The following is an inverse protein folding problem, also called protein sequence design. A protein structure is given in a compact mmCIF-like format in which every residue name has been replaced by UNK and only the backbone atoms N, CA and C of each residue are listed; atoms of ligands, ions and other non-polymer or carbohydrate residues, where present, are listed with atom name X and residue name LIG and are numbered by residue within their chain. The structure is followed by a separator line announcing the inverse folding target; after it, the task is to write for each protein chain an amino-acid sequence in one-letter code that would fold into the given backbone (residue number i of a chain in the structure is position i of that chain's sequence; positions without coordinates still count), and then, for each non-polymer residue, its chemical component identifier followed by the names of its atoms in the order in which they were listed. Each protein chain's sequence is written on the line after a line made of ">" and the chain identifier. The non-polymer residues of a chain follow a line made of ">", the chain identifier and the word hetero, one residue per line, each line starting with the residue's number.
data_IF_443457639789
#
_entry.id   IF_443457639789
#
_cell.length_a   1.000
_cell.length_b   1.000
_cell.length_c   1.000
_cell.angle_alpha   90.00
_cell.angle_beta   90.00
_cell.angle_gamma   90.00
#
_symmetry.space_group_name_H-M   'P 1'
#
loop_
_entity.id
_entity.type
_entity.pdbx_description
1 polymer ?
2 non-polymer ?
3 water ?
#
# COMPACT_ATOMS: atom_id res chain seq x y z
N UNK A 2 -9.32 8.64 -10.95
CA UNK A 2 -7.90 8.58 -10.48
C UNK A 2 -7.77 7.76 -9.20
N UNK A 3 -6.71 8.02 -8.44
CA UNK A 3 -6.42 7.26 -7.23
C UNK A 3 -6.32 8.18 -6.03
N UNK A 4 -6.36 7.57 -4.85
CA UNK A 4 -5.93 8.25 -3.65
C UNK A 4 -4.47 7.82 -3.42
N UNK A 5 -3.60 8.83 -3.29
CA UNK A 5 -2.22 8.60 -2.89
C UNK A 5 -2.13 8.61 -1.38
N UNK A 6 -1.57 7.55 -0.80
CA UNK A 6 -1.42 7.40 0.66
C UNK A 6 0.04 7.61 1.10
N UNK A 7 0.27 8.61 1.95
CA UNK A 7 1.60 9.04 2.41
C UNK A 7 2.11 8.14 3.54
N UNK A 8 2.94 7.17 3.20
CA UNK A 8 3.47 6.19 4.15
C UNK A 8 4.88 6.61 4.57
N UNK A 9 5.01 7.02 5.83
CA UNK A 9 6.22 7.62 6.33
C UNK A 9 7.32 6.60 6.58
N UNK A 10 8.49 6.87 6.02
CA UNK A 10 9.67 6.05 6.21
C UNK A 10 10.33 6.49 7.51
N UNK A 11 10.43 5.59 8.50
CA UNK A 11 11.01 5.93 9.82
C UNK A 11 12.45 5.46 10.03
N UNK A 12 12.84 4.37 9.40
CA UNK A 12 14.21 3.88 9.44
C UNK A 12 14.44 3.17 8.10
N UNK A 13 15.57 3.41 7.44
CA UNK A 13 15.83 2.77 6.14
C UNK A 13 16.67 1.51 6.32
N UNK A 14 16.50 0.56 5.41
CA UNK A 14 17.23 -0.70 5.51
C UNK A 14 18.74 -0.43 5.46
N UNK A 15 19.55 -1.32 6.05
CA UNK A 15 21.02 -1.18 6.01
C UNK A 15 21.62 -0.95 4.61
N UNK A 16 21.18 -1.72 3.62
CA UNK A 16 21.67 -1.56 2.25
C UNK A 16 21.35 -0.19 1.64
N UNK A 17 20.42 0.56 2.26
CA UNK A 17 20.04 1.90 1.82
C UNK A 17 20.72 3.03 2.57
N UNK A 18 21.19 2.75 3.79
CA UNK A 18 21.69 3.80 4.68
C UNK A 18 22.79 4.65 4.06
N UNK A 19 23.71 4.03 3.34
CA UNK A 19 24.83 4.76 2.76
C UNK A 19 24.29 5.77 1.73
N UNK A 20 23.39 5.29 0.88
CA UNK A 20 22.77 6.11 -0.18
C UNK A 20 22.09 7.36 0.35
N UNK A 21 21.23 7.21 1.36
CA UNK A 21 20.58 8.34 2.01
C UNK A 21 21.57 9.29 2.71
N UNK A 22 22.64 8.74 3.27
CA UNK A 22 23.67 9.55 3.91
C UNK A 22 24.38 10.42 2.88
N UNK A 23 24.78 9.82 1.77
CA UNK A 23 25.45 10.54 0.72
C UNK A 23 24.68 11.79 0.28
N UNK A 24 23.37 11.68 0.12
CA UNK A 24 22.53 12.80 -0.33
C UNK A 24 22.01 13.67 0.81
N UNK A 25 22.57 13.53 2.00
CA UNK A 25 22.19 14.35 3.15
C UNK A 25 20.69 14.34 3.39
N UNK A 26 20.07 13.17 3.17
CA UNK A 26 18.65 12.99 3.38
C UNK A 26 18.45 12.13 4.62
N UNK A 27 18.06 12.79 5.70
CA UNK A 27 17.84 12.14 6.98
C UNK A 27 16.35 11.91 7.24
N UNK A 28 15.97 10.64 7.34
CA UNK A 28 14.53 10.28 7.44
C UNK A 28 13.89 10.64 8.77
N UNK A 29 14.70 11.00 9.78
CA UNK A 29 14.16 11.50 11.04
C UNK A 29 14.00 13.02 11.07
N UNK A 30 14.69 13.74 10.19
CA UNK A 30 14.60 15.21 10.09
C UNK A 30 13.81 15.73 8.89
N UNK A 31 13.70 14.93 7.84
CA UNK A 31 12.89 15.26 6.68
C UNK A 31 11.71 14.30 6.59
N UNK A 32 10.64 14.72 5.93
CA UNK A 32 9.47 13.88 5.82
C UNK A 32 9.53 13.09 4.50
N UNK A 33 10.04 11.86 4.58
CA UNK A 33 10.18 11.00 3.41
C UNK A 33 9.06 9.94 3.40
N UNK A 34 8.29 9.94 2.30
CA UNK A 34 7.12 9.09 2.15
C UNK A 34 7.18 8.21 0.91
N UNK A 35 6.91 6.91 1.09
CA UNK A 35 6.44 6.03 0.01
C UNK A 35 4.99 6.42 -0.24
N UNK A 36 4.61 6.68 -1.49
CA UNK A 36 3.24 7.07 -1.82
C UNK A 36 2.53 5.94 -2.55
N UNK A 37 1.62 5.27 -1.84
CA UNK A 37 0.91 4.15 -2.39
C UNK A 37 -0.37 4.64 -3.08
N UNK A 38 -0.73 4.02 -4.20
CA UNK A 38 -1.97 4.34 -4.91
C UNK A 38 -3.08 3.35 -4.53
N UNK A 39 -4.20 3.86 -4.02
CA UNK A 39 -5.31 3.00 -3.64
C UNK A 39 -6.64 3.46 -4.19
N UNK A 40 -7.57 2.52 -4.33
CA UNK A 40 -8.98 2.85 -4.62
C UNK A 40 -9.89 2.52 -3.45
N UNK A 41 -9.30 2.10 -2.32
CA UNK A 41 -10.06 1.73 -1.13
C UNK A 41 -9.46 2.35 0.16
N UNK A 42 -9.50 3.70 0.26
CA UNK A 42 -9.06 4.41 1.48
C UNK A 42 -9.73 3.94 2.77
N UNK A 43 -10.99 3.48 2.70
CA UNK A 43 -11.68 2.96 3.90
C UNK A 43 -11.00 1.73 4.54
N UNK A 44 -10.10 1.05 3.82
CA UNK A 44 -9.43 -0.13 4.37
C UNK A 44 -8.06 0.15 4.99
N UNK A 45 -7.68 1.42 5.07
CA UNK A 45 -6.35 1.75 5.61
C UNK A 45 -6.11 1.25 7.04
N UNK A 46 -7.19 1.02 7.81
CA UNK A 46 -7.08 0.51 9.17
C UNK A 46 -6.35 -0.84 9.18
N UNK A 47 -6.46 -1.58 8.08
CA UNK A 47 -5.89 -2.92 8.00
C UNK A 47 -4.58 -3.06 7.22
N UNK A 48 -3.78 -2.01 7.10
CA UNK A 48 -2.48 -2.17 6.43
C UNK A 48 -1.54 -3.02 7.32
N UNK A 49 -0.91 -4.04 6.75
CA UNK A 49 0.04 -4.89 7.49
C UNK A 49 1.50 -4.80 7.00
N UNK A 50 1.71 -4.10 5.89
CA UNK A 50 3.04 -3.79 5.34
C UNK A 50 2.86 -2.81 4.17
N UNK A 51 3.96 -2.38 3.56
CA UNK A 51 3.92 -1.72 2.26
C UNK A 51 4.76 -2.48 1.22
N UNK A 52 4.19 -2.67 0.03
CA UNK A 52 4.86 -3.36 -1.06
C UNK A 52 5.60 -2.42 -2.02
N UNK A 53 6.82 -2.82 -2.39
CA UNK A 53 7.51 -2.28 -3.58
C UNK A 53 7.89 -3.50 -4.46
N UNK A 54 8.22 -3.25 -5.73
CA UNK A 54 8.67 -4.29 -6.64
C UNK A 54 10.18 -4.30 -6.71
N UNK A 55 10.79 -5.51 -6.68
CA UNK A 55 12.24 -5.66 -6.93
C UNK A 55 12.66 -5.25 -8.35
N UNK A 56 11.70 -5.15 -9.26
CA UNK A 56 11.99 -4.92 -10.67
C UNK A 56 11.93 -3.45 -11.08
N UNK A 57 11.60 -2.57 -10.13
CA UNK A 57 11.40 -1.16 -10.41
C UNK A 57 12.46 -0.28 -9.74
N UNK A 58 12.97 0.67 -10.52
CA UNK A 58 13.83 1.73 -10.01
C UNK A 58 12.95 2.94 -9.73
N UNK A 59 12.81 3.29 -8.47
CA UNK A 59 11.98 4.41 -8.05
C UNK A 59 12.83 5.66 -8.01
N UNK A 60 12.19 6.82 -8.06
CA UNK A 60 12.87 8.08 -7.76
C UNK A 60 12.49 8.58 -6.39
N UNK A 61 13.39 9.34 -5.78
CA UNK A 61 13.13 10.09 -4.57
C UNK A 61 13.04 11.54 -4.95
N UNK A 62 11.84 12.11 -4.85
CA UNK A 62 11.55 13.43 -5.42
C UNK A 62 11.29 14.46 -4.34
N UNK A 63 11.71 15.71 -4.57
CA UNK A 63 11.31 16.84 -3.73
C UNK A 63 9.83 17.17 -4.00
N UNK A 64 8.99 17.05 -2.97
CA UNK A 64 7.57 17.32 -3.10
C UNK A 64 7.21 18.63 -2.46
N UNK A 65 8.22 19.37 -2.01
CA UNK A 65 8.02 20.70 -1.44
C UNK A 65 7.79 20.68 0.05
N UNK A 66 8.09 21.83 0.67
CA UNK A 66 7.80 22.11 2.07
C UNK A 66 8.43 21.11 3.04
N UNK A 67 9.60 20.57 2.69
CA UNK A 67 10.25 19.52 3.48
C UNK A 67 9.72 18.09 3.32
N UNK A 68 8.78 17.88 2.39
CA UNK A 68 8.28 16.54 2.03
C UNK A 68 9.08 16.00 0.87
N UNK A 69 9.29 14.67 0.86
CA UNK A 69 9.88 13.95 -0.27
C UNK A 69 9.04 12.73 -0.58
N UNK A 70 8.77 12.45 -1.86
CA UNK A 70 7.99 11.26 -2.29
C UNK A 70 8.85 10.22 -3.01
N UNK A 71 8.58 8.95 -2.72
CA UNK A 71 9.17 7.84 -3.43
C UNK A 71 8.08 7.20 -4.29
N UNK A 72 8.25 7.32 -5.62
CA UNK A 72 7.31 6.81 -6.62
C UNK A 72 8.06 6.49 -7.92
N UNK A 73 7.38 5.93 -8.91
CA UNK A 73 7.92 5.90 -10.27
C UNK A 73 8.01 7.34 -10.79
N UNK A 74 8.95 7.57 -11.70
CA UNK A 74 9.07 8.89 -12.35
C UNK A 74 7.82 9.25 -13.14
N UNK A 75 7.22 8.26 -13.79
CA UNK A 75 5.97 8.42 -14.51
C UNK A 75 4.93 9.09 -13.66
N UNK A 76 4.75 8.55 -12.44
CA UNK A 76 3.71 9.05 -11.53
C UNK A 76 3.98 10.46 -11.04
N UNK A 77 5.23 10.77 -10.70
CA UNK A 77 5.57 12.10 -10.19
C UNK A 77 5.41 13.17 -11.27
N UNK A 78 5.72 12.79 -12.51
CA UNK A 78 5.52 13.67 -13.67
C UNK A 78 4.05 14.08 -13.81
N UNK A 79 3.15 13.11 -13.72
CA UNK A 79 1.71 13.38 -13.69
C UNK A 79 1.27 14.27 -12.55
N UNK A 80 1.84 14.02 -11.37
CA UNK A 80 1.56 14.83 -10.21
C UNK A 80 1.98 16.29 -10.48
N UNK A 81 3.09 16.50 -11.18
CA UNK A 81 3.55 17.88 -11.47
C UNK A 81 2.63 18.67 -12.40
N UNK A 82 1.78 17.97 -13.16
CA UNK A 82 0.78 18.62 -14.03
C UNK A 82 -0.56 18.90 -13.38
N UNK A 83 -0.66 18.73 -12.06
CA UNK A 83 -1.90 19.05 -11.34
C UNK A 83 -1.64 19.64 -9.96
N UNK A 84 -0.59 20.45 -9.86
CA UNK A 84 -0.34 21.31 -8.69
C UNK A 84 0.03 20.60 -7.38
N UNK A 85 0.61 19.41 -7.49
CA UNK A 85 1.01 18.61 -6.33
C UNK A 85 2.51 18.67 -6.07
N UNK A 86 3.25 19.41 -6.89
CA UNK A 86 4.71 19.47 -6.79
C UNK A 86 5.21 20.92 -6.88
N UNK A 87 6.48 21.14 -6.52
CA UNK A 87 7.00 22.52 -6.51
C UNK A 87 7.10 23.24 -7.88
N UNK A 88 7.14 22.50 -9.00
CA UNK A 88 7.24 23.13 -10.32
C UNK A 88 6.61 22.26 -11.40
N UNK A 89 5.70 22.86 -12.16
CA UNK A 89 5.00 22.19 -13.24
C UNK A 89 5.99 21.69 -14.28
N UNK A 90 5.87 20.41 -14.63
CA UNK A 90 6.74 19.80 -15.62
C UNK A 90 8.17 19.52 -15.19
N UNK A 91 8.49 19.70 -13.91
CA UNK A 91 9.84 19.39 -13.41
C UNK A 91 9.76 18.12 -12.57
N UNK A 92 10.57 17.11 -12.92
CA UNK A 92 10.49 15.80 -12.28
C UNK A 92 11.81 15.03 -12.26
N UNK A 93 12.92 15.71 -12.03
CA UNK A 93 14.19 15.02 -11.82
C UNK A 93 14.23 14.64 -10.34
N UNK A 94 14.50 13.36 -10.03
CA UNK A 94 14.69 12.98 -8.64
C UNK A 94 15.99 13.48 -8.06
N UNK A 95 16.06 13.55 -6.74
CA UNK A 95 17.32 13.78 -6.07
C UNK A 95 18.24 12.59 -6.38
N UNK A 96 17.69 11.38 -6.30
CA UNK A 96 18.37 10.16 -6.74
C UNK A 96 17.36 9.05 -7.05
N UNK A 97 17.81 7.99 -7.71
CA UNK A 97 16.98 6.82 -7.94
C UNK A 97 17.36 5.66 -6.99
N UNK A 98 16.44 4.74 -6.80
CA UNK A 98 16.60 3.61 -5.86
C UNK A 98 15.74 2.42 -6.30
N UNK A 99 16.38 1.26 -6.40
CA UNK A 99 15.72 0.04 -6.77
C UNK A 99 14.91 -0.50 -5.57
N UNK A 100 13.77 -1.10 -5.86
CA UNK A 100 12.90 -1.67 -4.81
C UNK A 100 13.61 -2.60 -3.82
N UNK A 101 14.55 -3.41 -4.33
CA UNK A 101 15.33 -4.33 -3.47
C UNK A 101 16.11 -3.59 -2.37
N UNK A 102 16.51 -2.37 -2.65
CA UNK A 102 17.30 -1.57 -1.71
C UNK A 102 16.46 -1.11 -0.49
N UNK A 103 15.14 -1.10 -0.64
CA UNK A 103 14.24 -0.60 0.42
C UNK A 103 13.66 -1.70 1.32
N UNK A 104 13.81 -2.96 0.89
CA UNK A 104 13.23 -4.11 1.59
C UNK A 104 13.79 -4.19 3.01
N UNK A 105 12.89 -4.30 4.00
CA UNK A 105 13.29 -4.30 5.42
C UNK A 105 13.17 -2.96 6.12
N UNK A 106 12.96 -1.88 5.36
CA UNK A 106 12.81 -0.57 5.95
C UNK A 106 11.58 -0.52 6.87
N UNK A 107 11.64 0.36 7.86
CA UNK A 107 10.50 0.56 8.75
C UNK A 107 9.64 1.77 8.36
N UNK A 108 8.33 1.61 8.51
CA UNK A 108 7.35 2.60 8.06
C UNK A 108 6.21 2.81 9.06
N UNK A 109 5.58 3.99 8.98
CA UNK A 109 4.34 4.29 9.69
C UNK A 109 3.25 4.56 8.68
N UNK A 110 2.19 3.77 8.68
CA UNK A 110 1.15 3.90 7.65
C UNK A 110 -0.14 4.48 8.25
N UNK A 111 -0.74 5.48 7.59
CA UNK A 111 -1.93 6.19 8.13
C UNK A 111 -3.06 5.28 8.54
N UNK A 112 -3.53 5.48 9.78
CA UNK A 112 -4.68 4.78 10.34
C UNK A 112 -4.46 3.31 10.63
N UNK A 113 -3.30 2.74 10.29
CA UNK A 113 -3.07 1.29 10.52
C UNK A 113 -3.17 0.97 12.02
N UNK A 114 -3.99 -0.02 12.36
CA UNK A 114 -4.03 -0.51 13.75
C UNK A 114 -2.77 -1.31 14.15
N UNK A 115 -2.26 -2.13 13.22
CA UNK A 115 -0.99 -2.84 13.43
C UNK A 115 0.17 -1.88 13.48
N UNK A 116 1.15 -2.19 14.31
CA UNK A 116 2.35 -1.40 14.45
C UNK A 116 3.54 -2.22 13.96
N UNK A 117 4.72 -1.59 13.97
CA UNK A 117 5.95 -2.25 13.52
C UNK A 117 5.91 -2.75 12.07
N UNK A 118 5.34 -1.90 11.19
CA UNK A 118 5.25 -2.22 9.76
C UNK A 118 6.60 -2.14 9.00
N UNK A 119 6.74 -3.00 7.98
CA UNK A 119 7.94 -3.07 7.14
C UNK A 119 7.60 -2.94 5.64
N UNK A 120 8.61 -2.59 4.84
CA UNK A 120 8.52 -2.63 3.38
C UNK A 120 8.89 -4.04 2.90
N UNK A 121 8.02 -4.66 2.11
CA UNK A 121 8.22 -6.02 1.60
C UNK A 121 8.12 -6.08 0.06
N UNK A 122 8.70 -7.13 -0.57
CA UNK A 122 8.65 -7.28 -2.03
C UNK A 122 7.33 -7.87 -2.56
N UNK A 123 6.81 -7.26 -3.62
CA UNK A 123 5.70 -7.82 -4.39
C UNK A 123 6.18 -7.92 -5.85
N UNK A 124 6.24 -9.16 -6.33
CA UNK A 124 6.76 -9.48 -7.67
C UNK A 124 5.80 -9.10 -8.80
N UNK A 125 4.52 -8.92 -8.51
CA UNK A 125 3.50 -8.74 -9.55
C UNK A 125 2.96 -7.30 -9.65
N UNK A 126 3.67 -6.34 -9.08
CA UNK A 126 3.29 -4.92 -9.25
C UNK A 126 3.41 -4.56 -10.75
N UNK A 127 2.39 -3.92 -11.29
CA UNK A 127 2.42 -3.42 -12.67
C UNK A 127 3.13 -2.07 -12.71
N UNK A 128 4.27 -2.01 -13.41
CA UNK A 128 5.15 -0.84 -13.40
C UNK A 128 4.50 0.43 -13.94
N UNK A 129 3.57 0.27 -14.87
CA UNK A 129 2.93 1.39 -15.53
C UNK A 129 1.65 1.89 -14.86
N UNK A 130 1.23 1.26 -13.76
CA UNK A 130 -0.02 1.58 -13.08
C UNK A 130 0.23 2.30 -11.74
N UNK A 131 -0.53 3.36 -11.47
CA UNK A 131 -0.41 4.10 -10.22
C UNK A 131 1.01 4.63 -9.96
N UNK A 132 1.52 4.43 -8.74
CA UNK A 132 2.86 4.90 -8.35
C UNK A 132 3.93 3.79 -8.31
N UNK A 133 3.52 2.56 -8.61
CA UNK A 133 4.40 1.40 -8.41
C UNK A 133 4.53 0.98 -6.94
N UNK A 134 3.81 1.67 -6.05
CA UNK A 134 3.81 1.39 -4.62
C UNK A 134 2.40 0.96 -4.24
N UNK A 135 2.29 -0.20 -3.61
CA UNK A 135 0.99 -0.80 -3.24
C UNK A 135 0.96 -1.10 -1.74
N UNK A 136 -0.05 -0.60 -1.02
CA UNK A 136 -0.10 -0.88 0.41
C UNK A 136 -0.85 -2.20 0.62
N UNK A 137 -0.51 -2.92 1.68
CA UNK A 137 -0.95 -4.31 1.90
C UNK A 137 -2.11 -4.48 2.89
N UNK A 138 -3.26 -4.94 2.41
CA UNK A 138 -4.46 -5.15 3.22
C UNK A 138 -4.98 -6.57 2.98
N UNK A 139 -4.39 -7.57 3.68
CA UNK A 139 -4.73 -8.98 3.39
C UNK A 139 -6.18 -9.41 3.70
N UNK A 140 -6.88 -8.67 4.54
CA UNK A 140 -8.27 -8.99 4.88
C UNK A 140 -9.20 -8.89 3.68
N UNK A 141 -8.91 -7.97 2.77
CA UNK A 141 -9.88 -7.56 1.74
C UNK A 141 -9.35 -7.49 0.31
N UNK A 142 -8.02 -7.56 0.13
CA UNK A 142 -7.38 -7.66 -1.17
C UNK A 142 -6.82 -9.07 -1.41
N UNK A 143 -7.38 -9.80 -2.38
CA UNK A 143 -6.89 -11.14 -2.69
C UNK A 143 -5.40 -11.22 -3.11
N UNK A 144 -4.95 -10.29 -3.96
CA UNK A 144 -3.53 -10.17 -4.31
C UNK A 144 -2.64 -10.05 -3.05
N UNK A 145 -3.03 -9.16 -2.15
CA UNK A 145 -2.30 -8.92 -0.91
C UNK A 145 -2.26 -10.17 -0.02
N UNK A 146 -3.39 -10.86 0.10
CA UNK A 146 -3.44 -12.08 0.87
C UNK A 146 -2.49 -13.14 0.33
N UNK A 147 -2.58 -13.39 -0.97
CA UNK A 147 -1.79 -14.46 -1.61
C UNK A 147 -0.29 -14.15 -1.58
N UNK A 148 0.10 -12.90 -1.81
CA UNK A 148 1.50 -12.51 -1.69
C UNK A 148 1.98 -12.64 -0.24
N UNK A 149 1.18 -12.17 0.70
CA UNK A 149 1.50 -12.35 2.13
C UNK A 149 1.69 -13.84 2.53
N UNK A 150 0.82 -14.71 2.04
CA UNK A 150 0.94 -16.15 2.32
C UNK A 150 2.29 -16.71 1.86
N UNK A 151 2.68 -16.39 0.62
CA UNK A 151 3.95 -16.88 0.06
C UNK A 151 5.17 -16.37 0.83
N UNK A 152 5.16 -15.09 1.20
CA UNK A 152 6.25 -14.52 1.99
C UNK A 152 6.36 -15.17 3.38
N UNK A 153 5.23 -15.41 4.01
CA UNK A 153 5.22 -15.98 5.35
C UNK A 153 5.60 -17.46 5.34
N UNK A 154 5.25 -18.17 4.29
CA UNK A 154 5.55 -19.59 4.21
C UNK A 154 7.00 -19.90 3.83
N UNK A 155 7.69 -18.95 3.22
CA UNK A 155 9.10 -19.15 2.82
C UNK A 155 9.97 -17.88 2.92
N UNK A 156 10.06 -17.30 4.12
CA UNK A 156 10.65 -15.97 4.27
C UNK A 156 12.13 -15.91 3.90
N UNK A 157 12.89 -16.87 4.45
CA UNK A 157 14.32 -17.05 4.20
C UNK A 157 14.61 -17.15 2.70
N UNK A 158 13.83 -17.97 2.00
CA UNK A 158 13.92 -18.08 0.55
C UNK A 158 13.72 -16.75 -0.18
N UNK A 159 12.74 -15.97 0.26
CA UNK A 159 12.44 -14.68 -0.37
C UNK A 159 13.37 -13.55 0.09
N UNK A 160 14.32 -13.87 0.96
CA UNK A 160 15.25 -12.88 1.45
C UNK A 160 14.66 -11.94 2.49
N UNK A 161 13.65 -12.38 3.23
CA UNK A 161 13.10 -11.56 4.32
C UNK A 161 13.19 -12.31 5.63
N UNK A 162 12.94 -11.60 6.73
CA UNK A 162 12.86 -12.18 8.05
C UNK A 162 11.38 -12.42 8.41
N UNK A 163 11.10 -13.52 9.10
CA UNK A 163 9.71 -13.90 9.40
C UNK A 163 8.97 -12.91 10.28
N UNK A 164 9.68 -12.27 11.21
CA UNK A 164 9.04 -11.25 12.04
C UNK A 164 8.56 -10.03 11.22
N UNK A 165 9.06 -9.85 9.99
CA UNK A 165 8.60 -8.72 9.16
C UNK A 165 7.19 -8.92 8.63
N UNK A 166 6.76 -10.17 8.49
CA UNK A 166 5.45 -10.41 7.87
C UNK A 166 4.39 -10.82 8.89
N UNK A 167 3.30 -10.06 8.93
CA UNK A 167 2.22 -10.26 9.89
C UNK A 167 1.11 -11.11 9.26
N UNK A 168 0.77 -12.21 9.93
CA UNK A 168 -0.26 -13.12 9.44
C UNK A 168 -1.53 -13.14 10.28
N UNK A 169 -1.54 -12.45 11.41
CA UNK A 169 -2.75 -12.35 12.22
C UNK A 169 -3.55 -11.17 11.73
N UNK A 170 -4.63 -11.45 11.02
CA UNK A 170 -5.44 -10.42 10.37
C UNK A 170 -6.59 -9.93 11.27
N UNK A 171 -6.65 -8.63 11.51
CA UNK A 171 -7.76 -8.06 12.24
C UNK A 171 -8.84 -7.67 11.24
N UNK A 172 -10.09 -8.13 11.46
CA UNK A 172 -11.16 -7.82 10.47
C UNK A 172 -11.55 -6.35 10.44
N UNK A 173 -11.84 -5.85 9.25
CA UNK A 173 -12.15 -4.44 8.99
C UNK A 173 -13.55 -4.19 8.39
N UNK A 174 -14.00 -5.12 7.56
CA UNK A 174 -15.27 -5.01 6.84
C UNK A 174 -16.06 -6.32 6.95
N UNK A 175 -17.32 -6.22 7.37
CA UNK A 175 -18.22 -7.39 7.46
C UNK A 175 -19.09 -7.50 6.21
N UNK A 176 -19.09 -8.67 5.57
CA UNK A 176 -20.05 -8.98 4.51
C UNK A 176 -20.86 -10.22 4.87
N UNK A 177 -22.10 -10.30 4.40
CA UNK A 177 -22.92 -11.51 4.58
C UNK A 177 -22.44 -12.65 3.68
N UNK A 178 -22.00 -12.33 2.48
CA UNK A 178 -21.63 -13.34 1.51
C UNK A 178 -20.30 -14.04 1.85
N UNK A 179 -19.33 -13.29 2.37
CA UNK A 179 -17.97 -13.84 2.57
C UNK A 179 -17.41 -13.70 4.00
N UNK A 180 -18.22 -13.25 4.95
CA UNK A 180 -17.79 -13.06 6.31
C UNK A 180 -16.88 -11.84 6.50
N UNK A 181 -16.03 -11.89 7.52
CA UNK A 181 -15.28 -10.72 7.95
C UNK A 181 -13.87 -10.57 7.34
N UNK A 182 -13.42 -11.54 6.54
CA UNK A 182 -12.15 -11.46 5.81
C UNK A 182 -12.35 -12.03 4.42
N UNK A 183 -13.00 -11.25 3.56
CA UNK A 183 -13.48 -11.74 2.29
C UNK A 183 -12.38 -12.23 1.34
N UNK A 184 -11.16 -11.69 1.46
CA UNK A 184 -10.05 -12.12 0.61
C UNK A 184 -9.60 -13.56 0.93
N UNK A 185 -9.56 -13.87 2.22
CA UNK A 185 -9.26 -15.23 2.68
C UNK A 185 -10.29 -16.21 2.17
N UNK A 186 -11.56 -15.84 2.33
CA UNK A 186 -12.70 -16.65 1.88
C UNK A 186 -12.54 -16.95 0.39
N UNK A 187 -12.32 -15.92 -0.41
CA UNK A 187 -12.29 -16.04 -1.86
C UNK A 187 -11.05 -16.78 -2.39
N UNK A 188 -9.91 -16.55 -1.76
CA UNK A 188 -8.69 -17.25 -2.16
C UNK A 188 -8.86 -18.77 -1.95
N UNK A 189 -9.44 -19.18 -0.83
CA UNK A 189 -9.74 -20.59 -0.58
C UNK A 189 -10.79 -21.13 -1.54
N UNK A 190 -11.88 -20.39 -1.70
CA UNK A 190 -13.00 -20.85 -2.53
C UNK A 190 -12.60 -21.08 -3.99
N UNK A 191 -11.87 -20.12 -4.56
CA UNK A 191 -11.38 -20.25 -5.92
C UNK A 191 -10.06 -21.02 -6.02
N UNK A 192 -9.52 -21.47 -4.90
CA UNK A 192 -8.30 -22.29 -4.88
C UNK A 192 -7.13 -21.60 -5.56
N UNK A 193 -6.92 -20.33 -5.23
CA UNK A 193 -5.83 -19.56 -5.83
C UNK A 193 -4.57 -19.81 -5.02
N UNK A 194 -3.59 -20.48 -5.62
CA UNK A 194 -2.39 -20.88 -4.89
C UNK A 194 -1.11 -20.15 -5.28
N UNK A 195 -1.17 -19.19 -6.19
CA UNK A 195 0.03 -18.46 -6.59
C UNK A 195 -0.28 -16.99 -6.87
N UNK A 196 0.64 -16.08 -6.55
CA UNK A 196 0.45 -14.67 -6.93
C UNK A 196 0.40 -14.39 -8.45
N UNK A 197 0.87 -15.35 -9.26
CA UNK A 197 0.88 -15.18 -10.72
C UNK A 197 -0.37 -15.74 -11.44
N UNK A 198 -1.33 -16.25 -10.68
CA UNK A 198 -2.64 -16.65 -11.22
C UNK A 198 -3.51 -15.43 -11.48
N UNK A 199 -3.16 -14.70 -12.53
CA UNK A 199 -3.69 -13.37 -12.81
C UNK A 199 -5.19 -13.30 -13.12
N UNK A 200 -5.68 -14.24 -13.93
CA UNK A 200 -7.08 -14.22 -14.36
C UNK A 200 -8.02 -14.53 -13.19
N UNK A 201 -7.66 -15.54 -12.39
CA UNK A 201 -8.42 -15.87 -11.18
C UNK A 201 -8.36 -14.76 -10.12
N UNK A 202 -7.19 -14.15 -9.96
CA UNK A 202 -7.04 -13.04 -9.03
C UNK A 202 -7.89 -11.83 -9.42
N UNK A 203 -8.01 -11.55 -10.72
CA UNK A 203 -8.84 -10.44 -11.17
C UNK A 203 -10.33 -10.70 -10.89
N UNK A 204 -10.73 -11.97 -11.03
CA UNK A 204 -12.08 -12.41 -10.69
C UNK A 204 -12.35 -12.22 -9.20
N UNK A 205 -11.41 -12.67 -8.36
CA UNK A 205 -11.52 -12.51 -6.91
C UNK A 205 -11.55 -11.04 -6.50
N UNK A 206 -10.73 -10.21 -7.16
CA UNK A 206 -10.64 -8.80 -6.86
C UNK A 206 -12.02 -8.13 -7.03
N UNK A 207 -12.67 -8.43 -8.15
CA UNK A 207 -13.91 -7.75 -8.49
C UNK A 207 -15.06 -8.24 -7.62
N UNK A 208 -15.07 -9.53 -7.29
CA UNK A 208 -16.07 -10.07 -6.35
C UNK A 208 -15.93 -9.42 -4.97
N UNK A 209 -14.69 -9.28 -4.51
CA UNK A 209 -14.41 -8.59 -3.25
C UNK A 209 -14.82 -7.11 -3.26
N UNK A 210 -14.50 -6.38 -4.34
CA UNK A 210 -14.91 -4.98 -4.50
C UNK A 210 -16.41 -4.80 -4.35
N UNK A 211 -17.16 -5.52 -5.18
CA UNK A 211 -18.63 -5.41 -5.24
C UNK A 211 -19.35 -5.65 -3.93
N UNK A 212 -19.09 -6.81 -3.34
CA UNK A 212 -19.70 -7.17 -2.07
C UNK A 212 -19.30 -6.19 -0.95
N UNK A 213 -18.01 -5.86 -0.88
CA UNK A 213 -17.49 -4.97 0.16
C UNK A 213 -18.04 -3.56 0.10
N UNK A 214 -17.98 -2.96 -1.08
CA UNK A 214 -18.43 -1.58 -1.23
C UNK A 214 -19.95 -1.42 -1.09
N UNK A 215 -20.73 -2.25 -1.79
CA UNK A 215 -22.20 -2.08 -1.79
C UNK A 215 -22.93 -2.73 -0.61
N UNK A 216 -22.39 -3.83 -0.10
CA UNK A 216 -23.04 -4.56 0.97
C UNK A 216 -22.25 -4.67 2.27
N UNK A 217 -21.05 -4.10 2.36
CA UNK A 217 -20.23 -4.28 3.55
C UNK A 217 -20.49 -3.24 4.63
N UNK A 218 -20.14 -3.60 5.86
CA UNK A 218 -20.27 -2.72 7.03
C UNK A 218 -18.92 -2.57 7.75
N UNK A 219 -18.53 -1.34 8.09
CA UNK A 219 -17.28 -1.09 8.80
C UNK A 219 -17.27 -1.76 10.19
N UNK A 220 -16.14 -2.35 10.53
CA UNK A 220 -15.98 -3.00 11.82
C UNK A 220 -15.04 -2.21 12.74
N UNK A 221 -14.55 -1.07 12.27
CA UNK A 221 -13.49 -0.37 12.97
C UNK A 221 -13.46 1.12 12.59
N UNK A 222 -12.90 1.93 13.49
CA UNK A 222 -12.71 3.36 13.26
C UNK A 222 -13.92 4.23 13.63
N UNK A 223 -13.86 5.48 13.23
CA UNK A 223 -14.91 6.44 13.54
C UNK A 223 -16.26 6.04 12.97
N UNK A 224 -16.26 5.30 11.86
CA UNK A 224 -17.50 4.97 11.16
C UNK A 224 -17.89 3.51 11.32
N UNK A 225 -17.34 2.86 12.34
CA UNK A 225 -17.74 1.50 12.72
C UNK A 225 -19.27 1.40 12.80
N UNK A 226 -19.82 0.37 12.19
CA UNK A 226 -21.27 0.21 12.10
C UNK A 226 -21.91 0.84 10.86
N UNK A 227 -21.25 1.78 10.19
CA UNK A 227 -21.83 2.38 8.99
C UNK A 227 -21.60 1.45 7.80
N UNK A 228 -22.45 1.58 6.77
CA UNK A 228 -22.24 0.93 5.48
C UNK A 228 -21.00 1.54 4.83
N UNK A 229 -20.19 0.68 4.19
CA UNK A 229 -18.98 1.10 3.53
C UNK A 229 -19.29 2.17 2.47
N UNK A 230 -20.39 1.98 1.76
CA UNK A 230 -20.84 2.93 0.72
C UNK A 230 -20.97 4.38 1.21
N UNK A 231 -21.44 4.53 2.44
CA UNK A 231 -21.56 5.84 3.12
C UNK A 231 -20.27 6.31 3.84
N UNK A 232 -19.54 5.36 4.41
CA UNK A 232 -18.33 5.68 5.17
C UNK A 232 -17.12 6.06 4.29
N UNK A 233 -17.00 5.42 3.11
CA UNK A 233 -15.81 5.58 2.27
C UNK A 233 -15.46 7.04 1.89
N UNK A 234 -16.44 7.85 1.45
CA UNK A 234 -16.04 9.24 1.13
C UNK A 234 -15.61 10.04 2.35
N UNK A 235 -16.19 9.71 3.51
CA UNK A 235 -15.86 10.37 4.76
C UNK A 235 -14.44 10.03 5.24
N UNK A 236 -14.05 8.77 5.12
CA UNK A 236 -12.68 8.33 5.45
C UNK A 236 -11.66 9.02 4.54
N UNK A 237 -11.97 9.06 3.25
CA UNK A 237 -11.10 9.69 2.26
C UNK A 237 -10.88 11.17 2.60
N UNK A 238 -11.97 11.90 2.85
CA UNK A 238 -11.90 13.31 3.21
C UNK A 238 -11.19 13.56 4.55
N UNK A 239 -11.38 12.68 5.52
CA UNK A 239 -10.67 12.76 6.81
C UNK A 239 -9.16 12.63 6.57
N UNK A 240 -8.74 11.62 5.78
CA UNK A 240 -7.32 11.43 5.47
C UNK A 240 -6.73 12.67 4.79
N UNK A 241 -7.45 13.21 3.80
CA UNK A 241 -7.00 14.39 3.09
C UNK A 241 -6.87 15.61 4.02
N UNK A 242 -7.88 15.85 4.85
CA UNK A 242 -7.89 16.99 5.79
C UNK A 242 -6.74 16.88 6.82
N UNK A 243 -6.35 15.67 7.17
CA UNK A 243 -5.31 15.49 8.16
C UNK A 243 -3.90 15.43 7.56
N UNK A 244 -3.76 15.70 6.26
CA UNK A 244 -2.45 15.65 5.59
C UNK A 244 -1.86 14.26 5.32
N UNK A 245 -2.69 13.22 5.37
CA UNK A 245 -2.21 11.82 5.23
C UNK A 245 -2.40 11.23 3.83
N UNK A 246 -3.14 11.94 2.98
CA UNK A 246 -3.42 11.48 1.61
C UNK A 246 -3.81 12.64 0.70
N UNK A 247 -3.76 12.40 -0.61
CA UNK A 247 -4.25 13.35 -1.61
C UNK A 247 -4.82 12.57 -2.80
N UNK A 248 -5.57 13.26 -3.65
CA UNK A 248 -6.09 12.70 -4.90
C UNK A 248 -5.17 13.05 -6.05
N UNK A 249 -4.97 12.14 -6.99
CA UNK A 249 -4.35 12.52 -8.26
C UNK A 249 -4.85 11.67 -9.43
N UNK A 250 -4.79 12.28 -10.61
CA UNK A 250 -5.34 11.68 -11.81
C UNK A 250 -4.26 11.35 -12.84
N UNK A 251 -4.57 10.40 -13.72
CA UNK A 251 -3.67 9.97 -14.78
C UNK A 251 -4.29 10.14 -16.17
X LIG B 1 -5.59 -1.10 -0.91
X LIG B 1 -6.68 -2.09 -1.23
X LIG B 1 -7.52 -2.79 -0.37
X LIG B 1 -6.79 -2.24 -2.68
X LIG B 1 -8.48 -3.65 -0.90
X LIG B 1 -7.76 -3.12 -3.20
X LIG B 1 -8.59 -3.83 -2.30
X LIG B 1 -7.94 -1.59 -9.99
X LIG B 1 -7.37 -0.29 -10.49
X LIG B 1 -9.37 -1.51 -9.53
X LIG B 1 -7.56 -2.80 -10.84
X LIG B 1 -2.76 -1.49 -7.11
X LIG B 1 -2.51 -0.16 -7.20
X LIG B 1 -1.46 0.07 -8.00
X LIG B 1 -1.04 -1.14 -8.45
X LIG B 1 0.03 -1.60 -9.34
X LIG B 1 0.87 -0.70 -9.92
X LIG B 1 0.14 -2.93 -9.57
X LIG B 1 -0.69 -3.81 -8.99
X LIG B 1 -1.69 -3.46 -8.18
X LIG B 1 -1.90 -2.15 -7.88
X LIG B 1 -7.03 -1.88 -8.68
X LIG B 1 -6.80 -0.84 -7.70
X LIG B 1 -6.07 -1.49 -6.54
X LIG B 1 -5.00 -2.25 -7.10
X LIG B 1 -5.48 -0.51 -5.53
X LIG B 1 -6.24 -0.40 -4.34
X LIG B 1 -4.21 -1.22 -5.13
X LIG B 1 -4.62 -1.95 -3.98
X LIG B 1 -3.83 -2.12 -6.31
X LIG B 1 -9.28 -4.32 -0.05
X LIG B 1 -5.21 -0.63 -2.22
X LIG B 1 -5.75 -1.35 -3.39
#
# INVERSE_FOLDING_TARGET
>A
MGYVGIKIRLTDVAPQAQELFKKESLDVKENKVYLVAATLRPETMYGQTCCFVSPKIDYGVFDAGNGDYFITTERAFKNMSFQNLTPKRGYYKPLFTINGKTLIGSRIDAPYAVNKNLRVLPMETVLATKGTGVVTCVPSDSPDDFVTTRDLANKPEYYGIEKDWVQTDIVPIVHTEKYGDKCAEFLVNDLKIQSPKDSVQLANAKELAYKEGFYNGTMLIGKYKGDKVEDAKPKVKQDLIDEGLAFVYDEPELEHHHHHH
>B hetero
1 ANZ CB CG CD1 CD2 CE1 CE2 CZ P O1P O2P O3P N9 C8 N7 C5 C6 N6 N1 C2 N3 C4 O5' C5' C4' O4' C3' O3' C2' O2' C1' F O1 B
#
